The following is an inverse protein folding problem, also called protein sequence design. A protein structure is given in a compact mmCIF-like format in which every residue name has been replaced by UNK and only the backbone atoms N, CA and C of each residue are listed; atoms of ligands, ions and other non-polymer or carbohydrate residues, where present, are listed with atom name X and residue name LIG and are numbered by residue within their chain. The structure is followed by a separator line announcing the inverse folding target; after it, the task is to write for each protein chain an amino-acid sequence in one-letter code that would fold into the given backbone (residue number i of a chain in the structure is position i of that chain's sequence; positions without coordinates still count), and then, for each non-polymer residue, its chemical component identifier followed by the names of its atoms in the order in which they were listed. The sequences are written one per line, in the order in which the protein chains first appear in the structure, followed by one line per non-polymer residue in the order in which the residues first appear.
data_IF_488695830712
#
_entry.id   IF_488695830712
#
_cell.length_a   1.000
_cell.length_b   1.000
_cell.length_c   1.000
_cell.angle_alpha   90.00
_cell.angle_beta   90.00
_cell.angle_gamma   90.00
#
_symmetry.space_group_name_H-M   'P 1'
#
loop_
_entity.id
_entity.type
_entity.pdbx_description
1 polymer ?
#
# COMPACT_ATOMS: atom_id res chain seq x y z
N UNK A 1 4.45 21.65 -10.78
CA UNK A 1 4.77 21.00 -9.33
C UNK A 1 5.96 21.14 -9.35
N UNK A 2 6.63 20.00 -10.35
CA UNK A 2 8.16 20.08 -10.31
C UNK A 2 8.77 21.32 -10.66
N UNK A 3 8.76 22.67 -10.87
CA UNK A 3 9.57 24.01 -10.78
C UNK A 3 9.31 24.02 -9.45
N UNK A 4 8.66 23.70 -8.17
CA UNK A 4 8.31 23.98 -6.91
C UNK A 4 8.63 22.63 -6.11
N UNK A 5 10.10 22.08 -7.00
CA UNK A 5 10.30 21.00 -6.17
C UNK A 5 9.85 19.07 -5.88
N UNK A 6 8.35 19.17 -6.33
CA UNK A 6 7.87 17.93 -6.48
C UNK A 6 8.64 16.86 -6.98
N UNK A 7 9.36 15.77 -6.19
CA UNK A 7 9.60 14.80 -6.79
C UNK A 7 8.97 13.63 -7.43
N UNK A 8 7.58 13.60 -6.97
CA UNK A 8 6.78 12.79 -7.35
C UNK A 8 5.31 13.45 -8.05
N UNK A 9 4.65 12.99 -8.71
CA UNK A 9 3.36 14.02 -9.83
C UNK A 9 2.31 12.71 -9.41
N UNK A 10 1.39 12.44 -8.37
CA UNK A 10 0.51 11.62 -8.51
C UNK A 10 -0.58 12.30 -9.59
N UNK A 11 -1.09 11.47 -10.19
CA UNK A 11 -2.39 11.25 -11.11
C UNK A 11 -3.54 11.08 -11.12
N UNK A 12 -3.83 11.62 -9.97
CA UNK A 12 -5.18 11.02 -9.35
C UNK A 12 -6.36 10.94 -10.48
N UNK A 13 -7.47 9.51 -9.78
CA UNK A 13 -8.44 9.13 -11.33
C UNK A 13 -8.04 8.96 -12.32
N UNK A 14 -6.55 8.36 -12.84
CA UNK A 14 -5.73 8.84 -13.86
C UNK A 14 -6.81 7.85 -14.81
N UNK A 15 -6.77 6.69 -14.38
CA UNK A 15 -7.98 5.40 -15.14
C UNK A 15 -9.24 5.94 -15.78
N UNK A 16 -9.52 7.03 -15.35
CA UNK A 16 -11.08 7.64 -16.05
C UNK A 16 -10.69 8.85 -16.83
N UNK A 17 -9.13 9.28 -17.30
CA UNK A 17 -9.14 10.41 -18.02
C UNK A 17 -9.41 10.28 -19.35
N UNK A 18 -9.40 9.13 -19.71
CA UNK A 18 -9.60 9.13 -21.78
C UNK A 18 -11.04 8.81 -21.37
N UNK A 19 -11.88 9.73 -22.64
CA UNK A 19 -13.53 9.14 -22.84
C UNK A 19 -13.59 8.78 -24.07
N UNK A 20 -13.86 7.48 -24.37
CA UNK A 20 -14.20 7.04 -25.90
C UNK A 20 -15.85 6.53 -26.20
N UNK A 21 -16.25 6.70 -27.02
CA UNK A 21 -17.61 6.38 -27.37
C UNK A 21 -17.58 4.95 -27.30
N UNK A 22 -18.47 3.93 -27.03
CA UNK A 22 -18.65 2.77 -27.02
C UNK A 22 -17.62 1.95 -25.96
N UNK A 23 -17.04 2.27 -25.21
CA UNK A 23 -16.47 2.21 -24.07
C UNK A 23 -16.48 2.20 -22.83
N UNK A 24 -15.65 1.52 -21.41
CA UNK A 24 -15.88 1.50 -20.77
C UNK A 24 -15.85 3.26 -19.57
N UNK A 25 -15.33 3.67 -20.49
CA UNK A 25 -14.36 5.08 -20.15
C UNK A 25 -13.36 4.59 -19.30
N UNK A 26 -13.04 3.69 -18.97
CA UNK A 26 -12.01 3.31 -17.75
C UNK A 26 -10.44 2.62 -18.39
N UNK A 27 -9.45 3.34 -18.19
CA UNK A 27 -8.15 2.74 -18.77
C UNK A 27 -9.01 2.47 -20.30
N UNK A 28 -9.06 3.05 -21.30
CA UNK A 28 -9.23 2.78 -22.32
C UNK A 28 -7.56 2.72 -23.32
N UNK A 29 -7.34 1.83 -23.30
CA UNK A 29 -6.37 1.37 -24.37
C UNK A 29 -6.30 1.10 -25.73
N UNK A 30 -5.82 2.20 -26.63
CA UNK A 30 -4.48 2.27 -26.43
C UNK A 30 -4.34 3.62 -25.82
N UNK A 31 -5.44 4.53 -26.20
CA UNK A 31 -5.40 5.97 -25.67
C UNK A 31 -4.85 6.70 -24.16
N UNK A 32 -4.64 5.82 -23.60
CA UNK A 32 -4.47 6.05 -22.18
C UNK A 32 -2.85 6.01 -22.30
N UNK A 33 -2.36 5.16 -23.24
CA UNK A 33 -1.16 5.30 -23.03
C UNK A 33 -0.23 6.58 -23.43
N UNK A 34 -1.09 7.30 -25.12
CA UNK A 34 -0.61 8.54 -25.38
C UNK A 34 -0.56 9.67 -24.43
N UNK A 35 -1.53 9.43 -23.90
CA UNK A 35 -2.03 10.45 -22.49
C UNK A 35 -0.82 10.70 -21.43
N UNK A 36 -0.12 9.28 -21.25
CA UNK A 36 1.24 9.09 -19.64
C UNK A 36 2.40 9.59 -21.13
N UNK A 37 2.53 9.27 -21.99
CA UNK A 37 3.38 9.79 -22.99
C UNK A 37 3.62 11.31 -22.80
N UNK A 38 2.42 11.62 -23.15
CA UNK A 38 2.26 13.33 -22.90
C UNK A 38 2.71 13.92 -21.71
N UNK A 39 2.52 13.43 -20.58
CA UNK A 39 2.58 13.67 -19.19
C UNK A 39 4.17 13.17 -18.76
N UNK A 40 4.67 12.80 -19.06
CA UNK A 40 6.13 12.27 -19.17
C UNK A 40 6.77 13.27 -19.93
N UNK A 41 6.60 13.91 -21.28
CA UNK A 41 7.28 14.98 -21.58
C UNK A 41 6.81 16.50 -21.09
N UNK A 42 5.67 16.80 -20.59
CA UNK A 42 5.75 17.99 -20.28
C UNK A 42 6.52 17.51 -18.95
N UNK A 43 7.09 16.79 -18.42
CA UNK A 43 7.88 16.58 -17.15
C UNK A 43 9.82 16.52 -17.66
N UNK A 44 9.65 16.50 -18.93
CA UNK A 44 10.42 16.23 -19.27
C UNK A 44 12.32 17.31 -19.00
N UNK A 45 13.02 17.12 -18.63
CA UNK A 45 14.38 18.15 -17.88
C UNK A 45 14.31 18.40 -16.53
N UNK A 46 13.01 17.74 -15.94
CA UNK A 46 12.85 17.30 -14.42
C UNK A 46 13.31 15.67 -13.81
N UNK A 47 13.31 16.06 -12.71
CA UNK A 47 13.74 14.38 -12.33
C UNK A 47 12.13 13.69 -11.56
N UNK A 48 11.30 14.83 -11.78
CA UNK A 48 9.88 14.18 -11.17
C UNK A 48 9.45 13.08 -11.78
N UNK A 49 9.16 12.00 -10.92
CA UNK A 49 8.15 10.88 -11.56
C UNK A 49 6.47 10.51 -11.02
N UNK A 50 6.15 9.61 -12.02
CA UNK A 50 4.79 9.87 -12.19
C UNK A 50 4.27 8.63 -11.50
N UNK A 51 3.28 9.19 -10.52
CA UNK A 51 2.76 7.89 -10.15
C UNK A 51 1.21 8.15 -10.37
N UNK A 52 0.54 7.01 -11.18
CA UNK A 52 -1.08 7.16 -11.58
C UNK A 52 -1.96 6.15 -10.60
N UNK A 53 -2.76 6.92 -9.88
CA UNK A 53 -3.62 6.22 -9.01
C UNK A 53 -5.24 5.15 -9.60
N UNK A 54 -5.08 4.02 -9.62
CA UNK A 54 -5.78 3.06 -10.49
C UNK A 54 -6.27 2.07 -9.83
N UNK A 55 -7.60 2.14 -8.51
CA UNK A 55 -8.19 0.83 -8.16
C UNK A 55 -8.46 -0.01 -8.93
N UNK A 56 -8.15 -0.88 -9.26
CA UNK A 56 -8.52 -1.97 -10.33
C UNK A 56 -7.84 -3.34 -9.78
N UNK A 57 -8.21 -4.59 -10.19
CA UNK A 57 -7.50 -5.90 -10.59
C UNK A 57 -6.25 -5.46 -10.84
N UNK A 58 -5.11 -6.23 -10.01
CA UNK A 58 -3.66 -5.76 -9.34
C UNK A 58 -3.03 -5.80 -11.11
N UNK A 59 -3.23 -6.72 -12.15
CA UNK A 59 -2.87 -6.92 -13.26
C UNK A 59 -2.60 -5.88 -14.04
N UNK A 60 -3.50 -4.78 -13.65
CA UNK A 60 -3.72 -2.94 -14.76
C UNK A 60 -2.83 -2.85 -14.04
N UNK A 61 -2.62 -2.09 -12.57
CA UNK A 61 -1.51 -1.54 -12.27
C UNK A 61 0.52 -2.16 -12.43
N UNK A 62 0.27 -3.65 -12.27
CA UNK A 62 1.19 -4.21 -13.11
C UNK A 62 1.76 -3.96 -14.46
N UNK A 63 0.69 -3.88 -15.58
CA UNK A 63 0.58 -3.97 -16.67
C UNK A 63 1.61 -2.00 -17.16
N UNK A 64 1.28 -0.94 -16.10
CA UNK A 64 1.71 -0.14 -15.95
C UNK A 64 3.10 0.36 -15.32
N UNK A 65 3.32 -0.56 -14.18
CA UNK A 65 4.70 -0.64 -13.81
C UNK A 65 5.80 -0.78 -15.07
N UNK A 66 5.35 -2.12 -15.64
CA UNK A 66 5.83 -2.89 -17.10
C UNK A 66 6.49 -1.89 -17.57
N UNK A 67 5.68 -0.56 -17.95
CA UNK A 67 5.66 0.45 -18.92
C UNK A 67 6.34 1.13 -18.00
N UNK A 68 7.13 1.15 -17.06
CA UNK A 68 8.69 1.90 -16.42
C UNK A 68 7.62 3.01 -15.50
N UNK A 69 6.45 2.90 -14.92
CA UNK A 69 6.26 4.09 -14.16
C UNK A 69 5.97 3.65 -13.06
N UNK A 70 5.67 4.15 -11.94
CA UNK A 70 5.57 4.00 -9.96
C UNK A 70 4.01 4.00 -10.16
N UNK A 71 3.91 2.60 -9.15
CA UNK A 71 2.05 2.12 -9.25
C UNK A 71 2.28 1.96 -7.48
N UNK A 72 0.94 2.01 -7.20
CA UNK A 72 0.66 2.09 -5.95
C UNK A 72 0.29 0.54 -5.29
N UNK A 73 0.33 -0.09 -4.46
CA UNK A 73 0.26 -1.68 -4.13
C UNK A 73 -1.42 -1.30 -3.12
N UNK A 74 -2.25 -1.25 -3.70
CA UNK A 74 -3.48 -1.51 -2.91
C UNK A 74 -3.98 -2.70 -2.48
N UNK A 75 -3.17 -3.34 -3.03
CA UNK A 75 -3.51 -5.47 -2.64
C UNK A 75 -2.85 -5.61 -1.56
N UNK A 76 -2.05 -5.24 -0.82
CA UNK A 76 -1.23 -5.66 -0.01
C UNK A 76 -1.75 -5.13 1.47
N UNK A 77 -3.24 -3.92 1.77
CA UNK A 77 -3.81 -3.50 2.89
C UNK A 77 -4.92 -4.95 3.47
N UNK A 78 -5.36 -5.66 2.16
CA UNK A 78 -6.59 -6.42 2.57
C UNK A 78 -6.03 -7.77 2.58
N UNK A 79 -4.38 -8.18 1.71
CA UNK A 79 -3.65 -9.45 1.47
C UNK A 79 -3.01 -9.56 3.36
N UNK A 80 -2.42 -8.62 3.86
CA UNK A 80 -1.89 -8.50 4.67
C UNK A 80 -2.78 -8.42 6.14
N UNK A 81 -4.11 -8.12 6.37
CA UNK A 81 -5.22 -8.26 7.12
C UNK A 81 -5.68 -9.85 7.09
N UNK A 82 -5.96 -10.51 5.88
CA UNK A 82 -5.95 -11.84 5.68
C UNK A 82 -5.11 -12.74 6.63
N UNK A 83 -3.91 -12.45 6.13
CA UNK A 83 -2.96 -13.23 7.13
C UNK A 83 -2.52 -12.83 8.25
N UNK A 84 -2.97 -11.87 8.95
CA UNK A 84 -2.84 -11.30 10.42
C UNK A 84 -4.25 -12.30 10.86
N UNK A 85 -5.34 -12.18 10.54
CA UNK A 85 -6.24 -12.55 10.78
C UNK A 85 -6.32 -13.96 10.98
N UNK A 86 -6.06 -15.15 10.18
CA UNK A 86 -6.03 -16.36 9.85
C UNK A 86 -4.65 -16.99 10.28
N UNK A 87 -3.86 -15.96 10.81
CA UNK A 87 -2.55 -16.70 11.01
C UNK A 87 -1.28 -16.86 9.74
N UNK A 88 -2.10 -17.08 8.52
CA UNK A 88 -1.25 -17.95 7.52
C UNK A 88 -0.96 -16.99 6.50
N UNK A 89 0.53 -17.50 6.41
CA UNK A 89 1.47 -17.17 6.17
C UNK A 89 1.89 -16.64 3.96
N UNK A 90 0.84 -17.73 3.67
CA UNK A 90 0.80 -18.34 1.94
C UNK A 90 0.94 -17.32 0.96
N UNK A 91 -0.33 -16.87 1.33
CA UNK A 91 -0.91 -15.68 0.79
C UNK A 91 -0.31 -14.36 0.45
N UNK A 92 0.41 -13.50 1.58
CA UNK A 92 0.98 -12.74 2.07
C UNK A 92 2.46 -12.44 0.86
N UNK A 93 3.38 -14.10 1.44
CA UNK A 93 4.33 -14.22 0.54
C UNK A 93 4.20 -14.87 -0.79
N UNK A 94 3.15 -15.41 -0.91
CA UNK A 94 2.81 -15.23 -2.65
C UNK A 94 2.78 -13.87 -3.42
N UNK A 95 2.29 -12.86 -2.78
CA UNK A 95 2.14 -11.29 -3.19
C UNK A 95 3.58 -11.05 -3.29
N UNK A 96 3.97 -10.86 -1.93
CA UNK A 96 5.19 -10.19 -2.06
C UNK A 96 6.24 -10.38 -2.64
N UNK A 97 6.32 -12.24 -3.47
CA UNK A 97 7.51 -12.72 -4.22
C UNK A 97 7.08 -12.10 -5.87
N UNK A 98 5.44 -11.82 -6.42
CA UNK A 98 4.78 -11.14 -7.05
C UNK A 98 4.65 -9.21 -7.13
N UNK A 99 5.06 -9.07 -6.56
CA UNK A 99 4.42 -7.53 -6.79
C UNK A 99 6.11 -6.99 -6.73
N UNK A 100 5.94 -5.58 -8.14
CA UNK A 100 7.07 -5.35 -8.63
C UNK A 100 7.85 -4.55 -7.50
N UNK A 101 8.81 -3.90 -7.40
CA UNK A 101 10.13 -3.18 -6.75
C UNK A 101 9.83 -1.77 -6.99
N UNK A 102 8.77 -1.27 -8.38
CA UNK A 102 8.49 -0.21 -8.56
C UNK A 102 6.84 0.80 -8.02
N UNK A 103 6.99 0.36 -7.00
CA UNK A 103 5.76 0.62 -6.24
C UNK A 103 5.75 1.57 -4.88
N UNK A 104 4.49 1.77 -4.58
CA UNK A 104 4.60 2.56 -3.14
C UNK A 104 3.63 1.62 -2.55
N UNK A 105 4.08 0.94 -1.73
CA UNK A 105 3.26 0.29 -0.46
C UNK A 105 2.26 1.27 0.62
N UNK A 106 0.61 0.80 0.78
CA UNK A 106 -0.13 1.47 1.79
C UNK A 106 -0.29 0.36 3.02
N UNK A 107 -1.02 0.96 4.08
CA UNK A 107 -1.85 0.40 4.68
C UNK A 107 -3.02 0.63 4.68
N UNK A 108 -3.11 2.07 4.95
CA UNK A 108 -4.22 3.06 5.03
C UNK A 108 -3.50 4.40 3.96
N UNK A 109 -4.92 4.74 3.95
CA UNK A 109 -4.31 5.85 3.13
C UNK A 109 -5.52 7.33 3.15
N UNK A 110 -6.03 8.08 2.16
CA UNK A 110 -7.09 9.40 2.93
C UNK A 110 -8.47 8.50 2.42
N UNK A 111 -8.46 7.26 1.45
CA UNK A 111 -9.52 6.54 1.60
C UNK A 111 -9.53 5.06 2.05
N UNK A 112 -10.85 4.70 1.88
CA UNK A 112 -11.04 3.25 2.50
C UNK A 112 -9.98 1.96 2.08
N UNK A 113 -10.51 1.32 2.81
CA UNK A 113 -9.36 -0.21 2.31
C UNK A 113 -10.04 -0.38 0.83
N UNK A 114 -9.28 -1.00 -0.10
CA UNK A 114 -10.35 -1.59 -1.42
C UNK A 114 -10.17 -3.08 -1.39
N UNK A 115 -11.43 -3.25 -1.76
CA UNK A 115 -11.55 -4.85 -1.31
C UNK A 115 -11.40 -5.76 -3.22
N UNK A 116 -11.57 -4.93 -3.82
CA UNK A 116 -11.62 -5.42 -5.61
C UNK A 116 -9.76 -5.55 -5.49
N UNK A 117 -8.87 -4.60 -5.10
CA UNK A 117 -7.22 -4.46 -5.25
C UNK A 117 -6.74 -5.97 -4.89
N UNK A 118 -7.38 -6.99 -3.68
CA UNK A 118 -6.89 -8.11 -3.82
C UNK A 118 -7.30 -9.20 -3.95
N UNK A 119 -8.46 -8.79 -5.55
CA UNK A 119 -9.30 -10.50 -5.85
C UNK A 119 -8.02 -10.94 -6.73
N UNK A 120 -8.22 -12.49 -6.43
CA UNK A 120 -7.57 -13.33 -7.28
C UNK A 120 -6.13 -13.48 -6.73
N UNK A 121 -5.74 -12.62 -5.81
CA UNK A 121 -4.44 -13.09 -5.15
C UNK A 121 -4.94 -13.67 -3.88
N UNK A 122 -6.33 -13.41 -3.30
CA UNK A 122 -7.13 -13.49 -2.05
C UNK A 122 -8.09 -14.52 -3.11
N UNK A 123 -8.84 -15.58 -2.71
CA UNK A 123 -9.86 -15.91 -3.23
C UNK A 123 -11.49 -15.26 -2.82
N UNK A 124 -12.66 -15.31 -3.64
CA UNK A 124 -13.56 -14.55 -3.07
C UNK A 124 -14.25 -14.72 -1.50
N UNK A 125 -13.76 -16.57 -1.20
CA UNK A 125 -13.95 -17.26 0.34
C UNK A 125 -12.90 -16.12 1.30
N UNK A 126 -12.15 -16.01 0.65
CA UNK A 126 -11.03 -15.58 2.02
C UNK A 126 -10.76 -13.84 1.87
N UNK A 127 -11.65 -13.55 0.60
CA UNK A 127 -11.98 -11.90 0.77
C UNK A 127 -13.29 -12.02 1.84
N UNK A 128 -14.34 -12.56 1.78
CA UNK A 128 -15.46 -12.58 2.19
C UNK A 128 -14.78 -12.64 4.15
N UNK A 129 -14.40 -13.79 4.01
CA UNK A 129 -13.69 -14.29 5.66
C UNK A 129 -12.79 -12.75 5.91
N UNK A 130 -11.90 -12.16 5.14
CA UNK A 130 -11.39 -10.80 5.84
C UNK A 130 -12.06 -10.00 5.89
N UNK A 131 -13.34 -9.74 5.40
CA UNK A 131 -13.81 -9.00 5.40
C UNK A 131 -15.22 -8.74 6.96
N UNK A 132 -15.53 -9.75 6.39
CA UNK A 132 -16.54 -10.20 7.95
C UNK A 132 -15.76 -10.39 9.34
N UNK A 133 -14.05 -10.65 9.34
CA UNK A 133 -13.40 -10.62 10.84
C UNK A 133 -13.32 -9.20 10.55
N UNK A 134 -13.11 -8.55 9.92
CA UNK A 134 -12.68 -6.84 9.87
C UNK A 134 -13.87 -6.40 10.66
N UNK A 135 -15.02 -6.52 10.11
CA UNK A 135 -16.83 -6.20 10.55
C UNK A 135 -16.34 -6.39 12.45
N UNK A 136 -16.31 -7.75 12.67
CA UNK A 136 -16.08 -8.97 14.05
C UNK A 136 -14.82 -8.24 14.44
N UNK A 137 -13.80 -7.72 14.36
CA UNK A 137 -12.71 -7.58 15.39
C UNK A 137 -12.30 -5.71 15.40
N UNK A 138 -13.10 -5.14 14.10
CA UNK A 138 -12.38 -3.74 13.95
C UNK A 138 -13.21 -3.04 14.69
N UNK A 139 -12.06 -1.97 15.79
CA UNK A 139 -13.16 -1.28 16.56
C UNK A 139 -14.13 -0.41 16.43
N UNK A 140 -15.83 -0.41 16.11
CA UNK A 140 -16.12 0.61 15.96
C UNK A 140 -16.46 0.35 14.40
N UNK A 141 -16.19 -0.47 13.65
CA UNK A 141 -16.60 -0.41 12.11
C UNK A 141 -17.66 -1.24 11.84
N UNK A 142 -18.28 -0.59 11.16
CA UNK A 142 -19.53 -1.04 10.59
C UNK A 142 -19.93 -0.55 9.10
N UNK A 143 -20.67 -1.34 8.56
CA UNK A 143 -21.09 -1.28 7.46
C UNK A 143 -21.48 0.19 6.88
N UNK A 144 -22.24 0.51 7.81
CA UNK A 144 -23.84 1.90 7.58
C UNK A 144 -22.50 2.88 7.11
N UNK A 145 -21.24 2.89 8.18
CA UNK A 145 -20.14 3.59 7.64
C UNK A 145 -19.64 4.05 5.84
N UNK A 146 -19.59 2.90 5.39
CA UNK A 146 -18.88 2.62 4.02
C UNK A 146 -20.55 2.52 2.89
N UNK A 147 -21.50 3.07 3.46
CA UNK A 147 -22.38 3.19 2.48
C UNK A 147 -22.82 4.55 1.96
N UNK A 148 -23.20 4.65 1.09
CA UNK A 148 -24.20 5.85 0.69
C UNK A 148 -25.19 6.83 1.48
N UNK A 149 -25.49 6.27 2.84
CA UNK A 149 -25.70 7.34 3.88
C UNK A 149 -25.06 8.59 4.46
N UNK A 150 -23.83 7.83 4.27
CA UNK A 150 -22.44 8.55 4.51
C UNK A 150 -21.81 8.94 3.21
N UNK A 151 -22.33 9.27 2.36
CA UNK A 151 -21.43 9.90 1.15
C UNK A 151 -20.25 9.29 0.40
N UNK A 152 -20.36 7.87 0.68
CA UNK A 152 -19.81 7.25 0.08
C UNK A 152 -20.12 6.59 -1.67
N UNK A 153 -18.85 7.34 -2.10
CA UNK A 153 -19.58 7.07 -3.81
C UNK A 153 -18.81 5.95 -4.22
N UNK A 154 -17.66 5.10 -3.26
CA UNK A 154 -16.83 4.28 -3.83
C UNK A 154 -17.23 3.05 -3.03
N UNK A 155 -18.27 2.54 -3.10
CA UNK A 155 -18.56 1.46 -2.56
C UNK A 155 -18.15 0.39 -2.16
N UNK A 156 -17.30 0.04 -2.77
CA UNK A 156 -16.18 -1.41 -2.49
C UNK A 156 -15.00 -0.69 -1.76
N UNK A 157 -14.69 -0.23 -0.98
CA UNK A 157 -13.96 0.25 0.16
C UNK A 157 -14.50 0.48 1.17
N UNK A 158 -13.71 -0.48 2.42
CA UNK A 158 -14.10 -0.30 3.81
C UNK A 158 -13.41 1.00 4.66
N UNK A 159 -14.33 1.96 5.04
CA UNK A 159 -13.56 3.20 6.09
C UNK A 159 -13.97 2.76 7.54
N UNK A 160 -12.37 2.62 7.51
CA UNK A 160 -11.35 2.44 8.71
C UNK A 160 -10.22 2.94 8.62
N UNK A 161 -9.74 3.26 10.03
CA UNK A 161 -8.14 3.48 10.14
C UNK A 161 -7.93 1.53 10.27
N UNK A 162 -6.96 1.60 9.58
CA UNK A 162 -5.97 0.34 9.47
C UNK A 162 -5.82 0.14 11.00
N UNK A 163 -5.63 0.47 12.18
CA UNK A 163 -5.41 0.58 13.39
C UNK A 163 -6.65 -0.16 13.84
N UNK A 164 -7.46 0.69 14.11
CA UNK A 164 -8.67 0.15 14.14
C UNK A 164 -9.26 -1.16 13.56
N UNK A 165 -8.79 -1.45 12.77
CA UNK A 165 -8.78 -2.70 11.58
C UNK A 165 -8.73 -3.99 12.41
N UNK A 166 -7.62 -3.74 13.15
CA UNK A 166 -6.62 -4.70 13.80
C UNK A 166 -7.26 -4.89 15.62
N UNK A 167 -8.39 -4.17 15.15
CA UNK A 167 -8.82 -4.16 16.70
C UNK A 167 -7.82 -3.22 17.77
N UNK A 168 -7.01 -2.19 17.58
CA UNK A 168 -6.80 -1.20 18.04
C UNK A 168 -5.64 -2.20 18.94
N UNK A 169 -5.17 -3.02 18.19
CA UNK A 169 -4.04 -3.93 19.24
C UNK A 169 -2.32 -3.43 18.70
N UNK A 170 -1.60 -2.90 19.93
CA UNK A 170 -0.34 -2.47 19.30
C UNK A 170 0.25 -3.57 18.83
N UNK A 171 0.19 -4.89 19.38
CA UNK A 171 1.22 -5.83 18.27
C UNK A 171 0.79 -6.07 17.03
N UNK A 172 -0.60 -6.41 16.87
CA UNK A 172 -0.76 -6.75 15.42
C UNK A 172 -0.63 -5.31 14.21
N UNK A 173 -0.80 -4.32 14.92
CA UNK A 173 -0.30 -3.45 14.46
C UNK A 173 1.06 -2.70 13.80
N UNK A 174 1.75 -3.43 14.90
CA UNK A 174 3.04 -2.81 14.52
C UNK A 174 3.81 -3.90 13.76
N UNK A 175 3.16 -5.09 13.79
CA UNK A 175 3.62 -6.38 13.09
C UNK A 175 3.35 -6.24 11.43
N UNK A 176 2.45 -5.36 11.31
CA UNK A 176 1.36 -5.11 9.93
C UNK A 176 2.61 -4.16 9.63
N UNK A 177 2.97 -2.74 10.32
CA UNK A 177 4.03 -2.07 9.60
C UNK A 177 5.11 -2.73 9.47
N UNK A 178 5.90 -3.66 10.12
CA UNK A 178 6.83 -4.28 9.89
C UNK A 178 7.38 -5.07 8.89
N UNK A 179 5.57 -5.79 8.89
CA UNK A 179 5.67 -6.63 7.33
C UNK A 179 5.24 -5.78 5.97
N UNK A 180 5.15 -4.27 5.86
CA UNK A 180 4.89 -3.33 4.80
C UNK A 180 5.87 -3.09 4.53
N UNK A 181 7.17 -2.45 5.49
CA UNK A 181 8.23 -1.56 5.46
C UNK A 181 9.44 -2.93 4.95
N UNK A 182 8.85 -4.30 4.90
CA UNK A 182 9.94 -5.24 4.15
C UNK A 182 9.29 -5.65 3.05
N UNK A 183 8.45 -5.50 2.77
CA UNK A 183 7.67 -5.29 1.50
C UNK A 183 8.55 -4.90 0.30
N UNK A 184 8.63 -5.44 -1.18
CA UNK A 184 8.59 -4.58 -1.90
C UNK A 184 8.09 -2.98 -2.32
N UNK A 185 9.18 -2.08 -2.76
CA UNK A 185 8.64 -0.85 -2.86
C UNK A 185 8.99 0.35 -1.78
N UNK A 186 8.69 1.28 -2.01
CA UNK A 186 8.58 2.58 -1.07
C UNK A 186 7.16 2.37 -0.03
N UNK A 187 7.45 2.19 1.17
CA UNK A 187 6.22 2.52 1.75
C UNK A 187 5.77 3.91 2.54
N UNK A 188 4.35 4.46 2.21
CA UNK A 188 3.96 5.22 2.19
C UNK A 188 3.07 5.13 3.68
N UNK A 189 3.28 6.02 4.70
CA UNK A 189 2.84 5.99 6.04
C UNK A 189 1.68 7.21 6.07
N UNK A 190 0.63 6.84 6.32
CA UNK A 190 -0.58 7.86 6.39
C UNK A 190 -0.34 8.49 7.61
N UNK A 191 -0.85 9.42 8.00
CA UNK A 191 -0.54 10.01 8.82
C UNK A 191 -1.54 9.72 10.45
N UNK A 192 -2.83 9.27 9.54
CA UNK A 192 -3.30 8.59 11.12
C UNK A 192 -3.08 7.31 11.61
N UNK A 193 -2.14 6.60 10.32
CA UNK A 193 -1.71 4.98 10.74
C UNK A 193 -0.14 5.59 11.53
N UNK A 194 0.65 6.94 11.29
CA UNK A 194 1.91 7.13 12.20
C UNK A 194 1.20 7.23 13.27
N UNK A 195 0.74 7.79 13.79
CA UNK A 195 0.10 7.73 15.64
C UNK A 195 -0.58 6.53 15.75
N UNK A 196 -0.52 5.38 15.07
CA UNK A 196 -1.60 4.33 15.51
C UNK A 196 -3.22 4.85 15.86
N UNK A 197 -3.93 5.93 15.34
CA UNK A 197 -5.13 6.77 15.30
C UNK A 197 -6.17 5.51 15.16
N UNK A 198 -7.03 5.95 16.11
CA UNK A 198 -8.65 5.42 16.22
C UNK A 198 -9.21 5.57 15.16
N UNK A 199 -10.84 4.96 14.67
CA UNK A 199 -11.68 5.45 14.45
C UNK A 199 -11.92 6.79 14.67
N UNK A 200 -12.14 7.81 13.90
CA UNK A 200 -12.71 9.15 14.35
C UNK A 200 -14.43 8.95 14.14
N UNK A 201 -15.19 8.82 15.05
CA UNK A 201 -17.10 8.29 14.99
C UNK A 201 -17.19 9.62 14.92
N UNK A 202 -16.34 10.81 16.05
CA UNK A 202 -17.43 12.43 16.28
C UNK A 202 -17.30 12.88 14.83
N UNK A 203 -16.06 12.62 13.89
CA UNK A 203 -15.83 13.59 13.12
C UNK A 203 -16.61 13.33 11.67
N UNK A 204 -16.94 11.55 11.86
CA UNK A 204 -17.40 10.93 10.71
C UNK A 204 -19.39 11.41 11.31
N UNK A 205 -19.42 10.88 11.98
CA UNK A 205 -20.84 11.60 12.77
C UNK A 205 -21.37 13.00 12.83
N UNK A 206 -20.64 13.93 12.77
CA UNK A 206 -20.64 15.50 12.44
C UNK A 206 -20.83 15.65 11.11
N UNK A 207 -19.79 15.06 10.06
CA UNK A 207 -19.79 15.40 9.34
C UNK A 207 -20.56 14.92 8.06
N UNK A 208 -20.95 13.43 8.48
CA UNK A 208 -21.92 12.63 7.27
C UNK A 208 -20.80 12.09 6.35
N UNK A 209 -19.64 12.34 6.20
CA UNK A 209 -18.70 12.16 5.44
C UNK A 209 -17.89 10.48 5.80
N UNK A 210 -18.14 9.47 4.90
CA UNK A 210 -17.67 8.19 5.78
C UNK A 210 -16.14 7.99 5.97
N UNK A 211 -15.18 8.97 5.11
CA UNK A 211 -13.85 8.48 5.08
C UNK A 211 -13.55 9.16 6.19
N UNK A 212 -14.09 10.36 6.68
CA UNK A 212 -13.62 10.98 7.64
C UNK A 212 -13.56 10.04 9.27
N UNK A 213 -13.91 8.77 9.32
CA UNK A 213 -13.05 7.93 9.91
C UNK A 213 -11.67 7.64 10.22
N UNK A 214 -11.53 8.00 9.14
CA UNK A 214 -9.95 8.17 9.19
C UNK A 214 -9.08 9.21 8.70
N UNK A 215 -9.52 10.48 8.96
CA UNK A 215 -9.22 11.66 8.44
C UNK A 215 -8.88 12.64 9.90
N UNK A 216 -8.92 12.34 11.06
CA UNK A 216 -8.92 13.00 11.73
C UNK A 216 -7.71 14.05 12.29
N UNK A 217 -8.43 14.88 12.80
CA UNK A 217 -7.41 16.49 12.85
C UNK A 217 -6.46 16.50 14.13
N UNK A 218 -5.48 16.06 13.92
CA UNK A 218 -4.88 16.53 15.24
C UNK A 218 -3.75 18.03 15.45
N UNK A 219 -4.22 17.96 16.76
CA UNK A 219 -3.74 19.17 17.42
C UNK A 219 -2.15 19.10 17.66
N UNK A 220 -1.37 20.20 17.89
CA UNK A 220 -0.06 19.71 18.27
C UNK A 220 0.53 19.51 19.42
N UNK A 221 -0.70 19.84 20.79
CA UNK A 221 -0.42 19.17 22.06
C UNK A 221 -0.63 17.43 21.82
N UNK A 222 -1.85 16.97 20.79
CA UNK A 222 -2.36 15.64 20.54
C UNK A 222 -0.84 14.87 20.07
N UNK A 223 -0.28 15.44 19.12
CA UNK A 223 0.72 14.90 18.61
C UNK A 223 2.20 14.53 19.60
N UNK A 224 2.15 15.76 20.40
CA UNK A 224 3.26 15.73 20.86
C UNK A 224 2.96 14.15 22.13
N UNK A 225 1.46 14.10 22.62
CA UNK A 225 1.52 13.02 23.26
C UNK A 225 1.68 11.92 22.52
N UNK A 226 0.72 11.33 21.42
CA UNK A 226 1.17 10.49 20.66
C UNK A 226 2.07 9.90 20.03
N UNK A 227 3.14 10.99 19.96
CA UNK A 227 4.60 10.43 19.67
C UNK A 227 5.08 9.62 20.52
N UNK A 228 4.87 9.60 22.16
CA UNK A 228 5.10 9.36 23.10
C UNK A 228 4.72 7.65 23.70
N UNK A 229 3.86 7.35 22.77
CA UNK A 229 2.94 6.51 22.78
C UNK A 229 4.15 5.00 22.67
N UNK A 230 4.08 3.94 23.10
CA UNK A 230 5.20 3.03 22.57
C UNK A 230 4.77 2.82 21.45
N UNK A 231 3.92 2.07 20.96
CA UNK A 231 3.52 1.79 19.55
C UNK A 231 4.26 2.57 18.64
N UNK A 232 3.64 3.95 19.09
CA UNK A 232 4.36 5.11 17.52
C UNK A 232 6.12 5.40 17.82
N UNK A 233 6.21 5.31 19.07
CA UNK A 233 7.98 5.71 19.17
C UNK A 233 8.78 4.30 18.52
N UNK A 234 8.15 3.41 18.75
CA UNK A 234 8.62 1.72 18.12
C UNK A 234 8.82 1.83 16.41
N UNK A 235 6.94 2.36 15.67
CA UNK A 235 7.44 2.18 14.98
C UNK A 235 7.86 3.81 13.78
N UNK A 236 8.24 4.66 14.58
CA UNK A 236 9.44 5.87 14.34
C UNK A 236 10.40 5.64 14.36
N UNK A 237 11.25 4.29 15.38
CA UNK A 237 12.45 3.87 15.44
C UNK A 237 12.63 2.74 13.73
N UNK A 238 11.51 2.20 13.39
CA UNK A 238 11.58 1.09 12.31
C UNK A 238 11.54 1.79 11.09
N UNK A 239 10.93 2.92 10.79
CA UNK A 239 11.03 3.95 9.97
C UNK A 239 12.37 4.79 9.83
N UNK A 240 13.14 5.41 10.69
CA UNK A 240 14.39 5.25 10.54
C UNK A 240 15.49 4.51 10.35
N UNK A 241 15.20 3.02 10.41
CA UNK A 241 16.16 2.01 10.64
C UNK A 241 15.98 1.90 9.00
N UNK A 242 14.89 1.56 8.35
CA UNK A 242 14.09 1.41 7.23
C UNK A 242 14.96 2.66 6.22
N UNK A 243 14.66 3.89 6.74
CA UNK A 243 15.39 4.96 5.52
C UNK A 243 16.84 4.71 5.81
N UNK A 244 17.78 4.21 7.30
CA UNK A 244 18.83 4.36 6.59
C UNK A 244 19.73 2.95 6.33
N UNK A 245 18.99 1.43 5.89
CA UNK A 245 19.51 0.15 6.00
C UNK A 245 19.40 0.49 4.23
N UNK A 246 20.45 0.07 3.84
CA UNK A 246 20.97 -0.01 2.65
C UNK A 246 20.43 -1.16 1.57
N UNK A 247 19.65 -2.56 2.49
CA UNK A 247 18.80 -3.47 1.75
C UNK A 247 17.81 -2.97 1.71
N UNK A 248 17.14 -2.17 1.81
CA UNK A 248 16.17 -1.81 1.57
C UNK A 248 15.81 -0.76 -0.03
N UNK A 249 17.04 -0.37 -0.81
CA UNK A 249 17.00 0.28 -2.23
C UNK A 249 16.28 -0.78 -3.10
N UNK A 250 15.89 0.07 -3.87
CA UNK A 250 14.70 -0.64 -5.19
C UNK A 250 15.36 -1.43 -6.30
N UNK A 251 16.97 -1.46 -6.29
CA UNK A 251 17.79 -2.48 -6.92
C UNK A 251 18.17 -3.30 -6.20
N UNK A 252 17.78 -3.48 -4.85
CA UNK A 252 18.02 -4.62 -4.17
C UNK A 252 17.17 -5.38 -4.57
N UNK A 253 16.63 -6.81 -3.76
CA UNK A 253 15.91 -8.18 -3.80
C UNK A 253 15.30 -8.26 -2.49
N UNK A 254 14.11 -8.45 -2.29
CA UNK A 254 13.06 -9.40 -1.34
C UNK A 254 13.13 -10.95 -1.69
N UNK A 255 14.07 -11.36 -0.50
CA UNK A 255 14.00 -13.33 -0.50
C UNK A 255 12.39 -13.41 0.37
N UNK A 256 11.81 -14.79 0.14
CA UNK A 256 10.32 -14.65 1.02
C UNK A 256 10.44 -16.29 1.11
N UNK A 257 10.31 -16.78 2.27
CA UNK A 257 10.10 -17.89 2.40
C UNK A 257 8.74 -18.32 3.71
N UNK A 258 8.40 -19.49 3.73
CA UNK A 258 7.28 -19.72 5.00
C UNK A 258 8.08 -21.40 5.30
N UNK A 259 8.72 -21.35 6.26
CA UNK A 259 9.15 -22.90 6.57
C UNK A 259 7.94 -23.38 7.55
N UNK A 260 6.60 -22.57 8.20
CA UNK A 260 5.81 -23.22 8.07
C UNK A 260 4.38 -22.41 7.71
N UNK A 261 3.03 -22.60 7.91
CA UNK A 261 1.93 -22.36 7.70
C UNK A 261 1.46 -20.57 8.45
N UNK A 262 2.52 -21.13 9.44
CA UNK A 262 1.93 -19.61 10.45
C UNK A 262 3.86 -19.10 10.73
N UNK A 263 4.65 -19.10 9.67
CA UNK A 263 5.91 -18.50 9.75
C UNK A 263 6.29 -18.04 8.57
N UNK A 264 6.58 -16.58 8.43
CA UNK A 264 6.95 -15.50 7.25
C UNK A 264 8.52 -15.29 7.65
N UNK A 265 9.36 -15.69 6.90
CA UNK A 265 10.93 -15.10 6.80
C UNK A 265 11.14 -13.83 5.93
N UNK A 266 11.31 -13.05 5.96
CA UNK A 266 11.87 -12.11 4.69
C UNK A 266 13.37 -11.79 4.98
N UNK A 267 14.06 -11.76 4.08
CA UNK A 267 15.47 -10.95 3.72
C UNK A 267 15.57 -10.06 2.97
N UNK A 268 16.04 -9.10 3.44
CA UNK A 268 16.45 -7.77 2.23
C UNK A 268 17.17 -7.48 1.95
N UNK A 269 18.20 -7.50 0.55
CA UNK A 269 19.57 -7.85 -0.13
C UNK A 269 19.84 -6.34 -0.78
N UNK A 270 20.75 -5.89 -0.41
CA UNK A 270 21.26 -5.14 -1.43
C UNK A 270 22.26 -5.70 -2.37
N UNK A 271 22.22 -6.21 -3.43
CA UNK A 271 22.99 -6.12 -4.48
C UNK A 271 24.32 -5.86 -4.88
N UNK A 272 24.43 -3.97 -4.71
CA UNK A 272 25.48 -3.86 -4.69
C UNK A 272 26.87 -4.01 -3.65
N UNK A 273 26.20 -4.87 -2.62
CA UNK A 273 27.00 -5.71 -1.61
C UNK A 273 27.34 -6.88 -1.70
N UNK A 274 27.10 -7.25 -3.26
CA UNK A 274 27.16 -8.73 -3.94
C UNK A 274 28.20 -8.85 -4.36
N UNK A 275 29.44 -9.66 -4.17
CA UNK A 275 30.77 -9.89 -5.16
C UNK A 275 29.96 -11.46 -6.16
N UNK A 276 30.17 -11.38 -7.12
CA UNK A 276 29.86 -12.44 -8.22
C UNK A 276 31.11 -13.01 -8.98
N UNK A 277 31.16 -14.36 -8.28
CA UNK A 277 32.49 -15.18 -8.90
C UNK A 277 31.52 -16.42 -10.33
N UNK A 278 31.89 -16.06 -11.06
CA UNK A 278 31.29 -17.02 -12.05
C UNK A 278 32.42 -17.63 -12.88
N UNK A 279 32.83 -19.31 -12.85
CA UNK A 279 33.43 -20.19 -13.21
C UNK A 279 32.98 -21.08 -14.13
N UNK A 280 33.79 -21.13 -15.41
CA UNK A 280 33.85 -22.42 -16.47
C UNK A 280 34.93 -23.27 -16.78
N UNK A 281 34.31 -24.38 -16.59
CA UNK A 281 35.80 -25.59 -16.25
C UNK A 281 36.76 -24.84 -15.52
N UNK A 282 36.65 -24.67 -14.42
CA UNK A 282 37.58 -24.23 -13.29
C UNK A 282 37.92 -23.04 -13.54
N UNK A 283 38.29 -22.28 -14.48
CA UNK A 283 38.28 -20.91 -14.53
C UNK A 283 37.15 -19.76 -14.66
N UNK A 284 37.71 -18.64 -13.79
CA UNK A 284 37.20 -17.53 -13.86
C UNK A 284 36.38 -17.42 -15.08
N UNK A 285 35.10 -16.90 -15.49
CA UNK A 285 34.58 -15.97 -16.28
C UNK A 285 34.13 -14.33 -15.77
N UNK A 286 34.92 -13.68 -16.60
CA UNK A 286 34.94 -12.53 -16.52
C UNK A 286 33.34 -12.13 -17.63
N UNK A 287 32.37 -12.06 -17.55
CA UNK A 287 31.30 -11.51 -18.21
C UNK A 287 31.39 -9.93 -18.47
#
# INVERSE_FOLDING_TARGET
MAKHHASLIRLDAFAYAVKKLDTSDFFVDPEIWDLLAEVRQDLAGTDAQILPEIHEHYTLPKKVSDHGYFIYDFALPMVLLYSLYTGKSQRLAAWLKQCPMKQFTTLDTHDGLGVVDAKDILTDEEIDYTTQELYKVGANVKRKYSSAEYNNLDIYQINTTYYSALGNDDRKYFLARLLQIFAPGIPQIYYVGLLAGENDLDLLESSKEGRNINRHYYSLEEIAHEVDRPVVAKLLKLLEFRNSEAAFDLAGLLEVATPSEHEIVLTRVNLADLTYQITVNGQAVDL
#
